data_IF_930475657867
#
_entry.id   IF_930475657867
#
_cell.length_a   1.000
_cell.length_b   1.000
_cell.length_c   1.000
_cell.angle_alpha   90.00
_cell.angle_beta   90.00
_cell.angle_gamma   90.00
#
_symmetry.space_group_name_H-M   'P 1'
#
loop_
_entity.id
_entity.type
_entity.pdbx_description
1 polymer ?
#
# COMPACT_ATOMS: atom_id res chain seq x y z
N UNK A 1 11.28 -1.68 -12.08
CA UNK A 1 9.78 -2.20 -12.12
C UNK A 1 9.70 -1.86 -13.79
N UNK A 2 8.84 -2.02 -13.88
CA UNK A 2 7.89 -2.10 -14.93
C UNK A 2 6.06 -1.93 -14.85
N UNK A 3 5.65 -1.30 -15.84
CA UNK A 3 4.17 -0.99 -15.61
C UNK A 3 2.92 -1.76 -15.05
N UNK A 4 4.07 -3.33 -15.83
CA UNK A 4 2.97 -4.39 -15.47
C UNK A 4 3.00 -4.63 -14.10
N UNK A 5 3.94 -4.66 -13.88
CA UNK A 5 4.86 -5.06 -11.61
C UNK A 5 3.63 -3.88 -11.13
N UNK A 6 3.54 -2.62 -11.49
CA UNK A 6 3.40 -1.22 -10.80
C UNK A 6 2.04 -1.63 -11.26
N UNK A 7 0.88 -1.77 -12.28
CA UNK A 7 -0.50 -2.11 -12.11
C UNK A 7 -0.86 -3.09 -11.14
N UNK A 8 0.10 -4.34 -11.19
CA UNK A 8 -0.44 -5.62 -10.31
C UNK A 8 -0.44 -4.99 -8.35
N UNK A 9 0.29 -3.96 -8.22
CA UNK A 9 1.15 -3.95 -6.77
C UNK A 9 -0.36 -2.74 -6.67
N UNK A 10 -0.45 -1.87 -7.36
CA UNK A 10 -1.88 -0.90 -7.11
C UNK A 10 -3.43 -1.17 -7.34
N UNK A 11 -3.19 -2.61 -8.29
CA UNK A 11 -4.77 -2.81 -8.09
C UNK A 11 -4.51 -3.58 -6.42
N UNK A 12 -3.76 -4.13 -6.22
CA UNK A 12 -3.87 -4.78 -4.28
C UNK A 12 -3.88 -3.67 -3.74
N UNK A 13 -3.71 -2.33 -3.79
CA UNK A 13 -3.98 -1.34 -2.86
C UNK A 13 -5.22 -0.50 -3.17
N UNK A 14 -5.89 -1.21 -4.45
CA UNK A 14 -7.08 -0.47 -4.58
C UNK A 14 -8.75 -0.42 -4.05
N UNK A 15 -8.47 -1.16 -2.77
CA UNK A 15 -9.75 -1.54 -1.56
C UNK A 15 -9.36 -0.61 -0.25
N UNK A 16 -10.36 0.27 0.01
CA UNK A 16 -9.95 0.76 1.46
C UNK A 16 -9.86 0.18 2.53
N UNK A 17 -9.66 -1.23 2.66
CA UNK A 17 -9.91 -2.36 3.74
C UNK A 17 -7.92 -2.42 3.38
N UNK A 18 -7.29 -2.58 2.18
CA UNK A 18 -5.81 -3.36 2.49
C UNK A 18 -5.15 -1.64 2.45
N UNK A 19 -5.70 -0.45 2.06
CA UNK A 19 -4.79 0.49 2.39
C UNK A 19 -4.92 0.81 3.89
N UNK A 20 -5.79 0.42 4.68
CA UNK A 20 -5.69 0.44 6.35
C UNK A 20 -4.70 -0.64 6.71
N UNK A 21 -4.72 -1.59 6.10
CA UNK A 21 -3.62 -2.41 6.38
C UNK A 21 -2.52 -2.14 6.57
N UNK A 22 -2.21 -2.20 5.10
CA UNK A 22 -0.81 -1.68 4.67
C UNK A 22 -0.43 -0.40 5.64
N UNK A 23 -0.96 0.83 5.80
CA UNK A 23 -0.69 1.81 6.47
C UNK A 23 -0.57 0.95 8.00
N UNK A 24 -0.99 -0.12 8.46
CA UNK A 24 -1.10 -0.15 10.00
C UNK A 24 0.27 -0.99 9.86
N UNK A 25 0.74 -1.76 8.85
CA UNK A 25 2.28 -2.53 8.57
C UNK A 25 3.54 -1.59 8.71
N UNK A 26 2.48 -0.48 7.49
CA UNK A 26 4.11 0.37 7.28
C UNK A 26 4.39 1.02 8.71
N UNK A 27 3.35 1.48 9.59
CA UNK A 27 3.88 2.80 11.19
C UNK A 27 4.30 1.20 11.85
N UNK A 28 3.99 -0.15 12.12
CA UNK A 28 4.79 -0.63 12.67
C UNK A 28 6.05 -1.07 12.66
N UNK A 29 6.60 -1.09 11.54
CA UNK A 29 7.96 -1.27 10.98
C UNK A 29 8.13 -2.69 10.89
N UNK A 30 9.62 -3.06 11.65
CA UNK A 30 9.55 -4.53 11.77
C UNK A 30 9.14 -5.21 12.27
N UNK A 31 8.46 -4.94 14.00
CA UNK A 31 7.75 -5.33 14.97
C UNK A 31 6.85 -6.16 14.42
N UNK A 32 6.11 -5.42 13.05
CA UNK A 32 4.82 -6.45 12.55
C UNK A 32 3.89 -6.30 13.28
N UNK A 33 2.59 -6.96 13.10
CA UNK A 33 1.52 -6.68 13.94
C UNK A 33 0.76 -8.72 13.39
N UNK A 34 0.13 -8.83 14.55
CA UNK A 34 -0.64 -9.77 14.46
C UNK A 34 -1.39 -9.34 13.25
N UNK A 35 -2.37 -10.85 13.18
CA UNK A 35 -4.12 -11.18 11.79
C UNK A 35 -4.62 -9.99 13.29
N UNK A 36 -4.75 -10.89 14.60
CA UNK A 36 -5.47 -10.10 15.72
C UNK A 36 -5.65 -8.78 15.82
N UNK A 37 -3.85 -8.25 15.87
CA UNK A 37 -3.83 -6.63 16.30
C UNK A 37 -4.34 -6.10 15.04
N UNK A 38 -4.49 -6.31 13.66
CA UNK A 38 -4.98 -5.96 12.55
C UNK A 38 -6.40 -6.03 12.76
N UNK A 39 -6.89 -7.05 12.69
CA UNK A 39 -8.02 -6.87 13.01
C UNK A 39 -8.75 -5.62 14.10
N UNK A 40 -8.14 -5.92 15.42
CA UNK A 40 -8.52 -4.99 16.23
C UNK A 40 -8.17 -3.58 15.54
N UNK A 41 -7.19 -2.93 15.13
CA UNK A 41 -6.49 -1.74 14.82
C UNK A 41 -8.14 -0.94 13.45
N UNK A 42 -7.71 -2.41 12.74
CA UNK A 42 -8.87 -2.01 10.98
C UNK A 42 -10.37 -2.10 11.65
N UNK A 43 -10.54 -2.69 12.81
CA UNK A 43 -12.40 -3.03 12.48
C UNK A 43 -12.23 -3.69 12.12
N UNK A 44 -11.85 -4.79 11.19
CA UNK A 44 -12.40 -6.10 10.45
C UNK A 44 -12.55 -6.76 11.28
N UNK A 45 -13.06 -7.87 10.67
CA UNK A 45 -12.80 -9.14 11.40
C UNK A 45 -11.43 -9.89 10.91
N UNK A 46 -11.16 -11.11 11.65
CA UNK A 46 -10.07 -11.80 11.55
C UNK A 46 -10.15 -12.45 10.51
N UNK A 47 -10.95 -13.21 9.91
CA UNK A 47 -11.34 -13.74 8.58
C UNK A 47 -11.21 -12.62 7.43
N UNK A 48 -11.77 -11.17 6.92
CA UNK A 48 -11.49 -10.46 6.96
C UNK A 48 -10.25 -9.89 6.39
N UNK A 49 -9.54 -9.85 7.31
CA UNK A 49 -8.12 -9.70 7.61
C UNK A 49 -7.27 -10.53 6.92
N UNK A 50 -7.58 -12.00 7.59
CA UNK A 50 -6.36 -13.02 6.68
C UNK A 50 -6.84 -12.96 4.83
N UNK A 51 -8.09 -13.26 4.44
CA UNK A 51 -8.12 -12.80 3.51
C UNK A 51 -6.98 -11.36 2.08
N UNK A 52 -7.89 -10.19 3.07
CA UNK A 52 -6.55 -9.11 2.20
C UNK A 52 -5.18 -9.81 2.52
N UNK A 53 -5.36 -10.05 4.04
CA UNK A 53 -3.32 -10.29 4.20
C UNK A 53 -3.23 -11.75 2.94
N UNK A 54 -3.87 -12.52 2.85
CA UNK A 54 -3.23 -13.46 1.79
C UNK A 54 -2.80 -13.10 0.34
N UNK A 55 -4.13 -12.16 -0.17
CA UNK A 55 -4.20 -11.35 -1.22
C UNK A 55 -2.93 -10.44 -1.46
N UNK A 56 -2.29 -10.05 -0.51
CA UNK A 56 -1.39 -8.72 -0.16
C UNK A 56 0.00 -9.61 -0.37
N UNK A 57 0.41 -10.74 0.53
CA UNK A 57 1.71 -11.96 0.60
C UNK A 57 1.77 -12.26 -0.91
N UNK A 58 0.56 -12.72 -2.22
CA UNK A 58 0.81 -13.12 -2.95
C UNK A 58 1.16 -12.02 -4.03
N UNK A 59 1.20 -10.68 -3.48
CA UNK A 59 1.53 -9.71 -4.61
C UNK A 59 3.13 -9.08 -3.81
N UNK A 60 3.60 -10.15 -2.96
CA UNK A 60 4.91 -9.58 -2.48
C UNK A 60 4.69 -8.45 -1.62
N UNK A 61 3.80 -7.71 -1.33
CA UNK A 61 3.43 -6.38 -0.43
C UNK A 61 3.90 -6.65 1.32
N UNK A 62 3.25 -7.80 1.55
CA UNK A 62 3.38 -8.11 2.44
C UNK A 62 3.97 -9.67 3.03
N UNK A 63 4.82 -9.41 4.39
CA UNK A 63 5.55 -10.74 4.17
C UNK A 63 5.29 -11.32 5.56
N UNK A 64 5.32 -12.82 6.06
CA UNK A 64 5.53 -13.11 7.80
C UNK A 64 6.38 -13.60 8.02
N UNK A 65 6.13 -13.88 9.18
CA UNK A 65 7.42 -14.59 10.13
C UNK A 65 6.55 -15.22 11.32
N UNK A 66 6.97 -16.79 11.12
CA UNK A 66 6.75 -17.18 12.24
C UNK A 66 7.44 -16.68 13.79
N UNK A 67 6.13 -16.78 14.53
CA UNK A 67 6.69 -16.65 15.99
C UNK A 67 5.70 -17.49 17.51
N UNK A 68 6.48 -17.59 18.00
CA UNK A 68 6.31 -19.17 19.27
C UNK A 68 4.67 -18.34 19.61
N UNK A 69 4.50 -17.28 19.41
CA UNK A 69 2.68 -16.39 19.83
C UNK A 69 2.24 -16.31 18.63
N UNK A 70 2.72 -17.35 17.46
CA UNK A 70 1.99 -16.90 16.22
C UNK A 70 2.61 -16.05 15.20
N UNK A 71 1.69 -16.31 13.50
CA UNK A 71 2.53 -15.18 12.91
C UNK A 71 2.12 -13.81 12.94
N UNK A 72 3.70 -13.25 12.67
CA UNK A 72 4.12 -11.97 12.57
C UNK A 72 3.61 -11.35 11.24
N UNK A 73 3.08 -10.22 10.40
CA UNK A 73 3.10 -9.73 9.33
C UNK A 73 3.52 -8.34 9.32
N UNK A 74 4.23 -8.08 8.51
CA UNK A 74 4.96 -6.90 8.07
C UNK A 74 5.06 -6.50 6.16
N UNK A 75 4.67 -5.04 6.30
CA UNK A 75 4.97 -4.90 4.94
C UNK A 75 6.49 -4.48 4.74
N UNK A 76 6.79 -5.07 3.17
CA UNK A 76 8.01 -4.66 2.19
C UNK A 76 7.99 -3.40 2.09
N UNK A 77 8.79 -2.82 2.95
CA UNK A 77 9.28 -1.60 2.95
C UNK A 77 10.30 -1.00 1.70
N UNK A 78 11.19 -1.73 0.93
CA UNK A 78 11.93 -1.64 0.26
C UNK A 78 11.02 -1.50 -1.23
N UNK A 79 9.84 -2.74 -1.41
CA UNK A 79 9.14 -2.74 -2.43
C UNK A 79 8.33 -1.80 -2.46
N UNK A 80 7.71 -0.92 -1.38
CA UNK A 80 6.64 -0.11 -1.35
C UNK A 80 7.26 1.30 -1.85
N UNK A 81 8.68 1.08 -1.28
CA UNK A 81 9.62 2.54 -2.07
C UNK A 81 10.01 2.48 -3.15
N UNK A 82 10.06 1.47 -3.54
CA UNK A 82 10.19 1.44 -5.09
C UNK A 82 9.07 1.83 -5.83
N UNK A 83 7.53 1.53 -5.55
CA UNK A 83 6.84 1.62 -6.21
C UNK A 83 6.59 3.05 -6.26
N UNK A 84 7.03 3.81 -5.09
CA UNK A 84 6.17 5.48 -4.95
C UNK A 84 7.52 6.10 -5.61
N UNK A 85 8.87 5.84 -5.53
CA UNK A 85 9.79 6.04 -6.05
C UNK A 85 9.88 6.12 -7.54
N UNK A 86 9.08 5.04 -7.88
CA UNK A 86 9.01 4.58 -10.16
C UNK A 86 7.62 5.15 -10.38
N UNK A 87 6.94 5.79 -9.59
CA UNK A 87 5.76 6.61 -9.95
C UNK A 87 6.09 7.75 -9.97
N UNK A 88 7.29 8.79 -9.15
CA UNK A 88 7.55 9.96 -8.75
C UNK A 88 8.18 9.84 -10.35
N UNK A 89 8.98 9.10 -10.56
CA UNK A 89 10.28 9.52 -11.65
C UNK A 89 9.12 9.25 -12.96
N UNK A 90 8.94 8.48 -13.02
CA UNK A 90 7.98 7.94 -14.36
C UNK A 90 6.56 9.02 -14.71
N UNK A 91 5.82 9.60 -13.38
CA UNK A 91 4.44 10.06 -14.10
C UNK A 91 4.31 11.34 -12.69
N UNK A 92 5.17 11.67 -12.41
CA UNK A 92 5.18 12.70 -11.34
C UNK A 92 5.23 14.20 -11.67
N UNK A 93 6.36 14.10 -12.56
CA UNK A 93 6.79 15.35 -13.49
C UNK A 93 5.34 15.85 -14.32
N UNK A 94 4.81 14.96 -14.96
CA UNK A 94 3.74 15.01 -15.80
C UNK A 94 2.45 15.31 -15.17
N UNK A 95 2.08 14.58 -13.81
CA UNK A 95 0.94 14.83 -13.49
C UNK A 95 1.26 16.61 -13.03
N UNK A 96 2.50 16.98 -12.20
CA UNK A 96 2.47 18.42 -12.02
C UNK A 96 2.39 19.64 -13.03
N UNK A 97 3.00 18.79 -14.33
CA UNK A 97 2.45 20.19 -15.40
C UNK A 97 1.37 20.24 -16.14
N UNK A 98 0.27 19.42 -15.86
CA UNK A 98 -1.34 19.04 -15.85
C UNK A 98 -1.85 19.65 -15.43
N UNK A 99 -1.71 19.58 -14.22
CA UNK A 99 -1.97 20.34 -13.13
C UNK A 99 -1.76 21.82 -12.34
N UNK A 100 -0.57 22.30 -13.00
CA UNK A 100 0.30 23.94 -13.54
C UNK A 100 -1.03 24.28 -15.11
N UNK A 101 -1.18 23.92 -15.57
CA UNK A 101 -1.85 24.25 -16.91
C UNK A 101 -3.59 24.00 -16.30
N UNK A 102 -3.73 23.08 -15.74
CA UNK A 102 -5.62 23.32 -15.30
C UNK A 102 -5.89 24.15 -14.12
N UNK A 103 -4.27 24.80 -13.41
CA UNK A 103 -4.86 25.83 -12.43
C UNK A 103 -4.96 26.75 -12.88
N UNK A 104 -3.61 26.92 -14.29
CA UNK A 104 -3.87 28.17 -14.76
C UNK A 104 -4.88 28.57 -15.80
N UNK A 105 -5.82 27.73 -16.47
CA UNK A 105 -7.17 28.10 -16.87
C UNK A 105 -8.12 28.21 -16.03
N UNK A 106 -7.87 27.46 -14.94
CA UNK A 106 -9.12 28.08 -13.89
C UNK A 106 -8.79 29.87 -13.52
N UNK A 107 -7.78 29.68 -13.48
CA UNK A 107 -7.19 31.29 -13.07
C UNK A 107 -7.83 32.58 -13.72
N UNK A 108 -7.83 31.83 -15.30
CA UNK A 108 -7.98 32.77 -16.52
C UNK A 108 -9.34 33.60 -16.33
N UNK A 109 -10.06 31.80 -16.32
CA UNK A 109 -11.68 31.89 -16.26
C UNK A 109 -12.24 32.90 -15.13
N UNK A 110 -11.99 32.81 -14.20
CA UNK A 110 -11.76 34.07 -13.05
C UNK A 110 -11.91 35.38 -13.04
#
# INVERSE_FOLDING_TARGET
>A
MENKQLARLLGALSFEERLRIIGSLIASGDEGLSQRELAEITGLTPTSVWIHLDYMMGTDMVLSRPTPAGKIFTADLQLLEELFSFMCENYGAGVRLVNRAANKKARVTE
#
